data_IF_077640167610
#
_entry.id   IF_077640167610
#
_cell.length_a   1.000
_cell.length_b   1.000
_cell.length_c   1.000
_cell.angle_alpha   90.00
_cell.angle_beta   90.00
_cell.angle_gamma   90.00
#
_symmetry.space_group_name_H-M   'P 1'
#
loop_
_entity.id
_entity.type
_entity.pdbx_description
1 polymer ?
#
# COMPACT_ATOMS: atom_id res chain seq x y z
N UNK A 1 35.57 33.81 9.42
CA UNK A 1 34.47 34.02 9.77
C UNK A 1 33.66 33.20 8.96
N UNK A 2 33.71 33.63 7.65
CA UNK A 2 32.07 32.84 6.45
C UNK A 2 32.78 31.75 6.59
N UNK A 3 34.31 31.23 6.36
CA UNK A 3 34.59 30.14 5.71
C UNK A 3 33.75 28.92 6.84
N UNK A 4 34.16 29.34 8.00
CA UNK A 4 33.75 28.40 9.32
C UNK A 4 31.81 28.72 9.32
N UNK A 5 31.32 29.30 9.13
CA UNK A 5 29.68 28.89 8.77
C UNK A 5 29.47 28.32 7.23
N UNK A 6 30.38 28.51 6.67
CA UNK A 6 30.01 27.38 5.11
C UNK A 6 30.31 25.96 5.78
N UNK A 7 31.70 25.82 6.18
CA UNK A 7 31.90 24.17 6.87
C UNK A 7 30.81 23.69 8.12
N UNK A 8 30.69 24.47 8.44
CA UNK A 8 29.26 24.23 10.06
C UNK A 8 28.08 23.86 9.03
N UNK A 9 27.70 24.55 7.94
CA UNK A 9 26.50 24.12 7.08
C UNK A 9 27.02 22.90 6.36
N UNK A 10 27.60 22.82 5.64
CA UNK A 10 28.33 21.62 5.38
C UNK A 10 28.17 20.17 6.26
N UNK A 11 28.70 20.64 6.81
CA UNK A 11 28.72 19.56 8.03
C UNK A 11 27.13 18.89 8.72
N UNK A 12 26.80 19.70 8.83
CA UNK A 12 24.81 19.72 9.35
C UNK A 12 24.48 19.06 7.86
N UNK A 13 24.88 19.59 6.90
CA UNK A 13 24.04 18.94 5.64
C UNK A 13 23.99 17.80 5.77
N UNK A 14 25.47 17.05 5.62
CA UNK A 14 25.80 15.36 5.88
C UNK A 14 25.35 14.92 7.29
N UNK A 15 25.55 15.27 8.20
CA UNK A 15 24.47 14.48 9.01
C UNK A 15 23.47 14.09 8.89
N UNK A 16 22.51 15.37 8.41
CA UNK A 16 20.66 15.35 8.08
C UNK A 16 20.87 14.14 6.75
N UNK A 17 21.70 13.94 6.31
CA UNK A 17 21.39 13.15 5.20
C UNK A 17 22.24 11.88 5.29
N UNK A 18 22.54 11.50 6.49
CA UNK A 18 22.58 10.20 7.23
C UNK A 18 21.67 9.08 7.79
N UNK A 19 20.38 9.94 7.45
CA UNK A 19 19.26 9.10 8.13
C UNK A 19 19.03 7.94 7.29
N UNK A 20 18.90 6.64 7.38
CA UNK A 20 18.17 6.17 6.71
C UNK A 20 16.64 6.02 6.78
N UNK A 21 16.27 6.36 5.42
CA UNK A 21 15.21 5.93 5.82
C UNK A 21 14.47 4.88 6.00
N UNK A 22 13.68 4.08 6.97
CA UNK A 22 13.10 3.26 7.53
C UNK A 22 12.12 3.30 6.54
N UNK A 23 11.88 2.29 6.07
CA UNK A 23 10.31 1.85 5.30
C UNK A 23 9.01 1.61 6.51
N UNK A 24 8.34 2.53 6.72
CA UNK A 24 7.25 2.34 8.38
C UNK A 24 6.52 1.13 7.64
N UNK A 25 6.82 0.76 8.42
CA UNK A 25 5.72 -0.87 8.79
C UNK A 25 4.73 -0.64 8.83
N UNK A 26 3.53 -0.51 7.90
CA UNK A 26 2.28 -0.28 8.05
C UNK A 26 1.63 -1.44 8.13
N UNK A 27 0.26 -1.31 9.31
CA UNK A 27 -0.55 -2.52 9.18
C UNK A 27 -2.32 -2.31 8.34
N UNK A 28 -2.31 -1.30 8.07
CA UNK A 28 -3.45 -1.27 7.09
C UNK A 28 -3.01 -0.02 6.10
N UNK A 29 -3.46 -0.77 5.03
CA UNK A 29 -3.47 0.10 3.94
C UNK A 29 -5.43 1.20 3.39
N UNK A 30 -5.20 2.56 2.99
CA UNK A 30 -6.66 2.62 2.28
C UNK A 30 -6.10 3.14 0.71
N UNK A 31 -6.71 2.64 0.12
CA UNK A 31 -6.81 3.50 -1.37
C UNK A 31 -7.86 3.33 -2.21
N UNK A 32 -7.45 3.62 -3.19
CA UNK A 32 -8.85 3.68 -4.38
C UNK A 32 -8.56 2.34 -5.55
N UNK A 33 -9.67 2.03 -5.95
CA UNK A 33 -9.43 0.40 -6.87
C UNK A 33 -10.33 1.25 -7.94
N UNK A 34 -9.23 1.53 -9.01
CA UNK A 34 -10.38 1.78 -11.02
C UNK A 34 -9.88 0.43 -11.53
N UNK A 35 -11.09 -0.37 -11.28
CA UNK A 35 -11.36 -1.50 -12.21
C UNK A 35 -12.70 -1.51 -13.19
N UNK A 36 -13.16 -2.34 -13.56
CA UNK A 36 -14.32 -2.13 -13.73
C UNK A 36 -15.39 -2.14 -13.20
N UNK A 37 -15.34 -2.53 -11.29
CA UNK A 37 -16.03 -1.59 -10.13
C UNK A 37 -14.78 -0.57 -10.36
N UNK A 38 -15.69 0.55 -9.83
CA UNK A 38 -14.94 1.62 -9.08
C UNK A 38 -15.06 1.98 -7.49
N UNK A 39 -13.58 2.21 -6.69
CA UNK A 39 -13.89 2.70 -4.92
C UNK A 39 -13.33 2.09 -4.08
N UNK A 40 -13.42 2.88 -3.03
CA UNK A 40 -12.42 2.49 -2.00
C UNK A 40 -12.28 1.15 -1.57
N UNK A 41 -10.71 0.74 -1.22
CA UNK A 41 -10.40 -0.40 -0.93
C UNK A 41 -9.47 -0.20 0.45
N UNK A 42 -9.55 -1.11 1.43
CA UNK A 42 -9.06 -1.12 2.40
C UNK A 42 -8.35 -2.54 2.49
N UNK A 43 -7.21 -2.50 3.16
CA UNK A 43 -6.23 -3.89 3.32
C UNK A 43 -5.24 -3.59 4.03
N UNK A 44 -5.43 -4.80 5.15
CA UNK A 44 -4.97 -5.15 6.47
C UNK A 44 -4.22 -6.03 6.43
N UNK A 45 -3.50 -5.96 7.24
CA UNK A 45 -1.42 -7.10 6.75
C UNK A 45 -1.77 -8.07 8.29
N UNK A 46 -2.32 -9.23 8.24
CA UNK A 46 -2.63 -9.96 9.75
C UNK A 46 -1.30 -10.17 10.09
N UNK A 47 -0.54 -10.79 9.36
CA UNK A 47 0.89 -11.16 9.37
C UNK A 47 2.01 -10.41 8.00
N UNK A 48 3.13 -10.38 8.25
CA UNK A 48 4.01 -9.79 7.22
C UNK A 48 3.90 -10.30 5.62
N UNK A 49 3.16 -11.79 5.45
CA UNK A 49 3.09 -12.22 4.26
C UNK A 49 1.42 -12.35 4.30
N UNK A 50 0.56 -12.01 5.17
CA UNK A 50 -0.92 -12.14 4.93
C UNK A 50 -1.75 -11.21 5.15
N UNK A 51 -2.22 -10.52 4.19
CA UNK A 51 -3.48 -9.32 3.79
C UNK A 51 -4.49 -9.71 3.66
N UNK A 52 -5.83 -9.05 4.17
CA UNK A 52 -7.46 -9.16 3.73
C UNK A 52 -7.65 -7.95 3.29
N UNK A 53 -8.22 -8.04 1.94
CA UNK A 53 -8.63 -6.24 1.30
C UNK A 53 -10.02 -6.51 1.35
N UNK A 54 -10.25 -4.98 1.16
CA UNK A 54 -12.10 -5.35 1.45
C UNK A 54 -12.12 -4.18 0.46
N UNK A 55 -12.92 -4.55 -0.90
CA UNK A 55 -13.50 -3.52 -1.69
C UNK A 55 -14.88 -3.03 -1.72
N UNK A 56 -14.97 -1.75 -1.68
CA UNK A 56 -16.73 -1.43 -1.99
C UNK A 56 -16.80 -0.77 -3.22
N UNK A 57 -16.72 -1.42 -4.56
CA UNK A 57 -17.35 -0.93 -6.08
C UNK A 57 -18.26 -0.53 -6.42
N UNK A 58 -18.17 0.73 -6.69
CA UNK A 58 -19.37 1.30 -7.39
C UNK A 58 -19.54 1.28 -8.80
N UNK A 59 -20.89 1.22 -9.41
CA UNK A 59 -21.48 1.00 -10.80
C UNK A 59 -22.39 2.02 -10.71
N UNK A 60 -22.88 2.45 -12.05
CA UNK A 60 -23.74 3.08 -12.33
C UNK A 60 -25.46 3.00 -11.87
N UNK A 61 -25.36 1.43 -11.75
CA UNK A 61 -26.79 1.16 -10.75
C UNK A 61 -26.51 -0.13 -10.10
N UNK A 62 -25.31 -0.16 -9.62
CA UNK A 62 -24.81 -1.52 -8.85
C UNK A 62 -23.94 -0.96 -7.55
N UNK A 63 -24.16 -1.62 -6.33
CA UNK A 63 -23.20 -1.77 -5.42
C UNK A 63 -22.60 -3.30 -5.60
N UNK A 64 -21.19 -3.37 -5.22
CA UNK A 64 -20.11 -4.45 -5.33
C UNK A 64 -19.35 -4.70 -3.88
N UNK A 65 -19.52 -5.60 -3.34
CA UNK A 65 -18.28 -5.79 -2.45
C UNK A 65 -17.54 -7.27 -2.21
N UNK A 66 -16.28 -6.70 -2.43
CA UNK A 66 -15.51 -7.57 -2.29
C UNK A 66 -14.38 -8.09 -1.49
N UNK A 67 -14.53 -9.23 -0.63
CA UNK A 67 -13.62 -9.52 0.06
C UNK A 67 -12.20 -10.70 -0.83
N UNK A 68 -10.91 -10.30 -0.25
CA UNK A 68 -9.79 -10.78 -1.17
C UNK A 68 -9.08 -11.02 0.35
N UNK A 69 -8.44 -12.51 0.39
CA UNK A 69 -7.44 -13.29 1.24
C UNK A 69 -6.36 -13.23 -0.14
N UNK A 70 -5.07 -12.49 0.56
CA UNK A 70 -3.88 -12.44 -0.15
C UNK A 70 -2.74 -12.82 0.77
N UNK A 71 -1.75 -13.45 -0.12
CA UNK A 71 -0.41 -14.13 0.50
C UNK A 71 0.65 -13.26 -0.35
N UNK A 72 1.16 -12.62 0.48
CA UNK A 72 2.19 -12.01 -0.18
C UNK A 72 3.76 -12.58 -0.28
N UNK A 73 4.82 -13.17 -1.20
CA UNK A 73 5.79 -13.68 -0.90
C UNK A 73 6.74 -13.08 -1.69
N UNK A 74 8.49 -13.14 -1.58
CA UNK A 74 9.42 -12.19 -1.74
C UNK A 74 9.55 -12.72 -3.08
N UNK A 75 9.47 -12.38 -4.12
CA UNK A 75 10.10 -12.68 -5.54
C UNK A 75 11.43 -12.94 -6.06
N UNK A 76 11.66 -13.54 -6.38
CA UNK A 76 13.46 -13.21 -7.31
C UNK A 76 14.72 -13.36 -6.27
N UNK A 77 14.19 -13.67 -4.66
CA UNK A 77 14.63 -13.23 -3.95
C UNK A 77 15.85 -11.54 -3.49
N UNK A 78 14.66 -10.62 -4.24
CA UNK A 78 15.08 -9.70 -4.17
C UNK A 78 14.34 -8.75 -2.87
N UNK A 79 14.86 -7.85 -2.25
CA UNK A 79 14.26 -7.31 -0.74
C UNK A 79 13.53 -6.10 -1.56
N UNK A 80 12.34 -6.14 -1.05
CA UNK A 80 10.97 -5.20 -0.91
C UNK A 80 10.27 -5.46 -2.60
N UNK A 81 10.71 -6.81 -3.26
CA UNK A 81 9.72 -7.32 -4.73
C UNK A 81 8.87 -8.23 -3.63
N UNK A 82 7.67 -7.87 -3.24
CA UNK A 82 6.58 -8.42 -2.95
C UNK A 82 5.30 -8.98 -4.37
N UNK A 83 5.68 -10.51 -4.83
CA UNK A 83 4.63 -11.04 -5.37
C UNK A 83 3.70 -11.25 -4.28
N UNK A 84 2.13 -10.88 -4.70
CA UNK A 84 0.78 -11.42 -3.89
C UNK A 84 0.04 -12.34 -4.60
N UNK A 85 -0.70 -13.30 -4.07
CA UNK A 85 -1.45 -14.18 -4.68
C UNK A 85 -2.58 -14.43 -4.22
N UNK A 86 -3.57 -14.79 -4.27
CA UNK A 86 -4.88 -14.93 -2.99
C UNK A 86 -6.36 -15.57 -4.21
N UNK A 87 -7.11 -15.67 -3.15
CA UNK A 87 -8.75 -15.88 -3.76
C UNK A 87 -9.75 -15.15 -2.52
N UNK A 88 -10.69 -14.98 -3.48
CA UNK A 88 -12.09 -14.07 -2.25
C UNK A 88 -13.00 -14.36 -2.78
N UNK A 89 -14.09 -13.46 -2.45
CA UNK A 89 -15.45 -13.15 -2.72
C UNK A 89 -15.63 -11.97 -2.96
N UNK A 90 -16.38 -12.31 -4.12
CA UNK A 90 -17.14 -10.92 -5.29
C UNK A 90 -18.45 -11.03 -5.21
N UNK A 91 -19.11 -10.07 -4.28
CA UNK A 91 -20.86 -10.47 -4.30
C UNK A 91 -21.22 -8.52 -4.84
N UNK A 92 -21.67 -8.66 -5.24
CA UNK A 92 -22.38 -7.49 -6.17
C UNK A 92 -23.47 -7.78 -7.10
N UNK A 93 -24.63 -6.54 -7.15
CA UNK A 93 -25.52 -7.18 -8.33
C UNK A 93 -25.47 -5.64 -8.58
N UNK A 94 -26.07 -5.15 -10.36
CA UNK A 94 -26.49 -4.72 -11.05
C UNK A 94 -28.14 -4.58 -11.03
N UNK A 95 -28.35 -3.79 -10.04
CA UNK A 95 -29.87 -3.44 -10.17
C UNK A 95 -30.43 -2.65 -11.11
N UNK A 96 -31.52 -2.96 -12.04
CA UNK A 96 -32.25 -2.84 -12.58
C UNK A 96 -33.63 -2.50 -11.46
N UNK A 97 -33.51 -0.84 -11.46
CA UNK A 97 -34.81 -0.93 -10.76
C UNK A 97 -34.30 0.58 -10.11
#
# INVERSE_FOLDING_TARGET
MKKIFLNLILIFTVAFCAETASAQSYQTAAGLRFSYESGPSVKYFATPNVAVEGVLGFREKGLVVTGLAEIHQTAFDVEGLKFYYGGGVHIGGVGAG
#
